data_IF_411338657651
#
_entry.id   IF_411338657651
#
_cell.length_a   1.000
_cell.length_b   1.000
_cell.length_c   1.000
_cell.angle_alpha   90.00
_cell.angle_beta   90.00
_cell.angle_gamma   90.00
#
_symmetry.space_group_name_H-M   'P 1'
#
loop_
_entity.id
_entity.type
_entity.pdbx_description
1 polymer ?
#
# COMPACT_ATOMS: atom_id res chain seq x y z
N UNK A 1 14.39 22.52 -0.52
CA UNK A 1 13.76 21.07 -1.17
C UNK A 1 12.80 20.59 0.59
N UNK A 2 12.15 20.53 0.65
CA UNK A 2 11.58 20.26 1.85
C UNK A 2 11.23 17.92 1.76
N UNK A 3 11.73 17.52 2.63
CA UNK A 3 11.55 15.81 2.76
C UNK A 3 10.43 15.58 4.01
N UNK A 4 9.67 14.61 3.69
CA UNK A 4 8.61 14.60 5.16
C UNK A 4 8.49 12.97 4.88
N UNK A 5 9.18 12.10 5.99
CA UNK A 5 8.59 10.88 5.87
C UNK A 5 7.83 10.28 7.70
N UNK A 6 7.13 9.61 7.06
CA UNK A 6 5.68 8.72 7.86
C UNK A 6 5.97 7.65 8.00
N UNK A 7 6.16 7.06 9.22
CA UNK A 7 5.86 5.45 9.28
C UNK A 7 5.01 5.34 10.54
N UNK A 8 4.09 3.68 10.43
CA UNK A 8 3.18 3.39 11.09
C UNK A 8 3.74 1.94 11.16
N UNK A 9 3.53 1.19 12.39
CA UNK A 9 3.34 0.19 13.11
C UNK A 9 2.30 -0.39 13.44
N UNK A 10 1.52 -1.56 13.27
CA UNK A 10 -0.41 -1.43 14.13
C UNK A 10 0.41 -3.38 14.31
N UNK A 11 0.42 -3.58 15.85
CA UNK A 11 0.44 -5.10 16.16
C UNK A 11 -1.50 -5.00 16.65
N UNK A 12 -1.99 -6.09 16.26
CA UNK A 12 -3.02 -6.62 16.17
C UNK A 12 -3.06 -8.49 17.34
N UNK A 13 -3.69 -8.32 18.22
CA UNK A 13 -3.65 -9.56 18.79
C UNK A 13 -5.40 -9.69 18.66
N UNK A 14 -6.20 -10.60 17.73
CA UNK A 14 -7.63 -11.01 18.00
C UNK A 14 -7.49 -12.60 18.09
N UNK A 15 -8.98 -12.77 19.38
CA UNK A 15 -9.08 -13.73 19.84
C UNK A 15 -10.76 -14.11 19.85
N UNK A 16 -10.83 -15.12 19.49
CA UNK A 16 -12.55 -15.75 19.83
C UNK A 16 -12.36 -16.02 21.06
N UNK A 17 -13.39 -15.26 21.88
CA UNK A 17 -13.54 -15.59 23.39
C UNK A 17 -13.80 -17.19 23.61
N UNK A 18 -14.20 -17.92 23.01
CA UNK A 18 -15.36 -19.28 22.88
C UNK A 18 -14.07 -20.45 22.61
N UNK A 19 -13.29 -19.89 22.04
CA UNK A 19 -12.44 -21.48 21.31
C UNK A 19 -10.37 -20.81 21.08
N UNK A 20 -10.60 -19.90 21.59
CA UNK A 20 -9.30 -19.05 21.73
C UNK A 20 -8.85 -19.16 20.86
N UNK A 21 -8.93 -19.27 19.43
CA UNK A 21 -8.44 -18.86 17.90
C UNK A 21 -8.29 -17.70 17.29
N UNK A 22 -7.34 -17.48 16.67
CA UNK A 22 -7.44 -16.20 15.83
C UNK A 22 -8.69 -15.86 15.18
N UNK A 23 -8.60 -14.62 14.80
CA UNK A 23 -9.80 -14.36 13.79
C UNK A 23 -9.46 -14.39 12.43
N UNK A 24 -10.24 -14.82 11.51
CA UNK A 24 -9.83 -14.85 9.99
C UNK A 24 -9.87 -13.22 9.49
N UNK A 25 -9.19 -12.54 8.72
CA UNK A 25 -8.73 -11.51 7.59
C UNK A 25 -8.18 -10.66 8.51
N UNK A 26 -7.72 -11.34 9.44
CA UNK A 26 -6.77 -9.86 10.70
C UNK A 26 -5.73 -10.41 10.57
N UNK A 27 -4.37 -9.63 9.73
CA UNK A 27 -2.97 -9.38 10.05
C UNK A 27 -2.86 -9.16 11.03
N UNK A 28 -1.72 -9.99 11.77
CA UNK A 28 -1.15 -9.28 13.37
C UNK A 28 -0.66 -8.21 13.04
N UNK A 29 0.12 -8.08 11.98
CA UNK A 29 1.29 -6.87 11.42
C UNK A 29 0.87 -6.18 10.19
N UNK A 30 0.82 -5.03 10.83
CA UNK A 30 0.92 -4.32 9.55
C UNK A 30 1.93 -3.40 9.76
N UNK A 31 2.73 -2.98 8.66
CA UNK A 31 3.31 -1.65 8.87
C UNK A 31 3.40 -0.30 7.80
N UNK A 32 3.12 0.66 7.41
CA UNK A 32 3.41 1.60 6.70
C UNK A 32 4.62 2.71 6.62
N UNK A 33 5.41 3.18 5.37
CA UNK A 33 6.35 4.50 5.59
C UNK A 33 6.35 4.65 4.48
N UNK A 34 5.98 6.07 4.49
CA UNK A 34 5.65 7.43 3.38
C UNK A 34 6.52 8.52 3.34
N UNK A 35 7.43 8.32 2.40
CA UNK A 35 8.42 9.54 1.91
C UNK A 35 8.28 10.39 0.63
N UNK A 36 7.36 11.61 1.42
CA UNK A 36 8.01 12.59 0.53
C UNK A 36 8.51 13.66 0.34
N UNK A 37 8.86 13.89 -0.93
CA UNK A 37 10.12 15.18 -1.56
C UNK A 37 9.17 15.99 -1.95
N UNK A 38 10.09 17.49 -2.14
CA UNK A 38 9.93 18.45 -2.98
C UNK A 38 10.87 18.88 -3.50
N UNK A 39 10.89 19.34 -5.29
CA UNK A 39 12.30 20.00 -5.09
C UNK A 39 12.04 21.25 -6.23
N UNK A 40 13.21 22.15 -6.87
CA UNK A 40 12.60 23.14 -7.84
C UNK A 40 11.61 23.84 -7.30
N UNK A 41 11.99 24.56 -6.11
CA UNK A 41 10.62 25.53 -5.17
C UNK A 41 9.26 25.08 -5.32
N UNK A 42 9.22 23.66 -4.92
CA UNK A 42 8.17 23.23 -4.89
C UNK A 42 7.28 22.68 -6.41
N UNK A 43 8.05 22.96 -7.69
CA UNK A 43 7.84 22.62 -8.76
C UNK A 43 7.34 21.20 -9.14
N UNK A 44 8.49 19.89 -8.31
CA UNK A 44 8.71 18.62 -8.37
C UNK A 44 8.23 18.10 -7.14
N UNK A 45 7.53 17.37 -7.21
CA UNK A 45 6.78 16.55 -6.18
C UNK A 45 7.42 14.94 -6.39
N UNK A 46 7.42 14.33 -5.13
CA UNK A 46 7.69 12.73 -5.34
C UNK A 46 7.24 11.68 -4.47
N UNK A 47 6.89 11.08 -4.20
CA UNK A 47 5.93 10.28 -2.78
C UNK A 47 6.64 8.72 -2.95
N UNK A 48 7.19 7.95 -2.03
CA UNK A 48 7.11 6.66 -1.96
C UNK A 48 6.38 6.18 -0.97
N UNK A 49 5.62 5.19 -1.17
CA UNK A 49 4.56 4.79 -0.22
C UNK A 49 4.77 3.06 -0.47
N UNK A 50 4.93 2.62 1.01
CA UNK A 50 5.31 1.25 1.02
C UNK A 50 4.39 0.64 2.00
N UNK A 51 3.80 -0.47 1.93
CA UNK A 51 2.19 -1.01 2.74
C UNK A 51 2.80 -2.38 3.11
N UNK A 52 3.34 -3.07 4.09
CA UNK A 52 3.63 -3.94 4.65
C UNK A 52 1.84 -4.84 5.34
N UNK A 53 1.88 -6.12 5.16
CA UNK A 53 0.40 -6.83 5.51
C UNK A 53 0.96 -8.36 5.90
N UNK A 54 1.21 -8.59 6.99
CA UNK A 54 1.78 -9.97 7.24
C UNK A 54 0.53 -11.21 7.33
N UNK A 55 1.76 -12.57 7.25
CA UNK A 55 0.25 -13.86 6.78
C UNK A 55 -0.89 -13.28 7.73
N UNK A 56 -1.89 -14.35 7.18
CA UNK A 56 -3.03 -13.99 8.06
C UNK A 56 -4.06 -15.57 7.41
N UNK A 57 -4.68 -15.55 8.76
CA UNK A 57 -5.80 -16.57 8.33
C UNK A 57 -7.39 -16.02 7.52
N UNK A 58 -7.34 -16.58 5.97
CA UNK A 58 -8.37 -15.88 5.37
C UNK A 58 -10.16 -16.94 5.69
N UNK A 59 -9.59 -18.31 6.34
CA UNK A 59 -10.97 -18.54 6.66
C UNK A 59 -10.58 -19.37 7.81
N UNK A 60 -11.33 -19.65 8.89
CA UNK A 60 -11.51 -21.02 9.60
C UNK A 60 -11.97 -21.84 9.79
N UNK A 61 -12.14 -23.16 9.73
CA UNK A 61 -12.76 -24.47 9.60
C UNK A 61 -12.11 -25.36 10.44
N UNK A 62 -13.28 -26.29 11.22
CA UNK A 62 -13.02 -27.39 11.91
C UNK A 62 -12.16 -28.29 11.21
N UNK A 63 -12.07 -28.04 9.54
CA UNK A 63 -10.95 -29.31 9.21
C UNK A 63 -9.75 -28.63 8.95
N UNK A 64 -9.25 -27.47 9.06
CA UNK A 64 -7.54 -26.62 8.53
C UNK A 64 -8.38 -25.53 8.11
N UNK A 65 -7.92 -24.15 8.18
CA UNK A 65 -7.65 -23.01 7.72
C UNK A 65 -6.67 -22.48 6.79
N UNK A 66 -7.29 -21.58 5.56
CA UNK A 66 -6.29 -20.98 4.77
C UNK A 66 -5.57 -20.52 5.34
N UNK A 67 -4.33 -19.95 5.07
CA UNK A 67 -3.53 -19.10 5.07
C UNK A 67 -3.17 -18.27 3.81
N UNK A 68 -2.99 -17.03 4.24
CA UNK A 68 -2.28 -16.17 2.91
C UNK A 68 -1.68 -15.34 3.38
N UNK A 69 -0.57 -15.91 2.84
CA UNK A 69 1.13 -15.06 2.78
C UNK A 69 1.13 -13.62 3.12
N UNK A 70 2.10 -13.12 3.93
CA UNK A 70 2.34 -11.50 3.88
C UNK A 70 2.90 -11.18 2.24
N UNK A 71 2.77 -9.81 2.59
CA UNK A 71 3.01 -9.07 1.00
C UNK A 71 3.32 -7.76 1.47
N UNK A 72 4.31 -7.12 0.67
CA UNK A 72 4.44 -5.80 0.34
C UNK A 72 4.14 -4.85 -1.22
N UNK A 73 3.57 -4.31 -0.93
CA UNK A 73 3.06 -2.83 -1.66
C UNK A 73 3.92 -1.87 -1.55
N UNK A 74 4.65 -1.33 -2.83
CA UNK A 74 5.07 -0.21 -3.16
C UNK A 74 4.40 0.72 -4.33
N UNK A 75 3.82 1.45 -4.07
CA UNK A 75 3.63 2.75 -5.28
C UNK A 75 4.51 3.62 -5.09
N UNK A 76 4.71 4.81 -6.29
CA UNK A 76 5.47 5.80 -6.46
C UNK A 76 4.54 6.61 -6.86
N UNK A 77 4.40 8.20 -6.67
CA UNK A 77 3.83 9.03 -7.33
C UNK A 77 4.81 10.20 -7.81
N UNK A 78 4.37 10.88 -8.76
CA UNK A 78 5.60 12.14 -9.33
C UNK A 78 5.22 12.87 -10.07
N UNK A 79 4.63 14.25 -9.58
CA UNK A 79 4.48 15.37 -10.15
C UNK A 79 5.36 16.61 -10.27
N UNK A 80 5.33 17.10 -11.91
CA UNK A 80 5.93 17.88 -12.16
C UNK A 80 5.01 19.21 -12.39
N UNK A 81 5.33 20.89 -12.28
CA UNK A 81 4.52 21.60 -12.78
C UNK A 81 5.75 22.57 -13.94
N UNK A 82 5.21 21.87 -15.37
CA UNK A 82 5.43 22.52 -16.43
C UNK A 82 5.33 23.99 -16.68
N UNK A 83 4.61 24.79 -16.18
CA UNK A 83 4.05 25.99 -16.15
C UNK A 83 2.81 26.12 -15.48
N UNK A 84 2.68 27.52 -14.96
CA UNK A 84 1.39 28.10 -14.47
C UNK A 84 0.12 27.50 -14.85
N UNK A 85 -0.13 26.79 -15.45
CA UNK A 85 -1.32 25.89 -15.94
C UNK A 85 -1.19 24.58 -16.43
N UNK A 86 0.01 24.05 -16.25
CA UNK A 86 0.03 22.14 -16.32
C UNK A 86 0.74 21.97 -15.86
N UNK A 87 0.49 20.74 -15.10
CA UNK A 87 1.18 20.21 -14.38
C UNK A 87 1.43 18.68 -14.73
N UNK A 88 2.25 17.84 -15.08
CA UNK A 88 3.05 17.11 -15.94
C UNK A 88 2.47 15.50 -14.27
N UNK A 89 1.48 14.68 -14.12
CA UNK A 89 1.61 13.76 -13.22
C UNK A 89 1.99 12.27 -13.71
N UNK A 90 2.83 11.37 -12.81
CA UNK A 90 3.11 10.03 -12.95
C UNK A 90 2.85 9.04 -11.87
N UNK A 91 1.84 7.90 -11.91
CA UNK A 91 1.69 6.98 -10.62
C UNK A 91 2.07 5.45 -11.38
N UNK A 92 2.96 5.17 -10.17
CA UNK A 92 2.48 3.33 -10.40
C UNK A 92 2.20 2.43 -9.09
N UNK A 93 1.75 1.93 -8.91
CA UNK A 93 0.83 1.24 -8.34
C UNK A 93 1.54 -0.92 -8.22
N UNK A 94 1.58 -0.80 -7.07
CA UNK A 94 2.25 -2.31 -7.12
C UNK A 94 3.69 -2.17 -7.79
N UNK A 95 4.75 -1.38 -7.17
CA UNK A 95 5.57 -1.77 -8.73
C UNK A 95 6.40 -3.03 -8.69
N UNK A 96 6.60 -3.61 -7.22
CA UNK A 96 7.02 -4.58 -7.16
C UNK A 96 6.39 -5.91 -8.31
N UNK A 97 5.37 -5.63 -8.74
CA UNK A 97 4.38 -6.23 -9.57
C UNK A 97 3.86 -7.81 -8.48
N UNK A 98 3.47 -7.71 -7.12
CA UNK A 98 3.49 -8.54 -5.96
C UNK A 98 1.83 -9.43 -6.61
N UNK A 99 2.10 -10.48 -6.51
CA UNK A 99 0.89 -11.27 -6.36
C UNK A 99 0.33 -11.98 -5.52
N UNK A 100 -1.18 -10.95 -4.93
CA UNK A 100 -1.10 -11.04 -3.54
C UNK A 100 -2.80 -11.09 -3.57
N UNK A 101 -3.51 -11.52 -2.56
CA UNK A 101 -4.86 -11.61 -2.24
C UNK A 101 -5.44 -11.33 -0.82
N UNK A 102 -6.29 -10.33 -0.87
CA UNK A 102 -6.87 -9.78 0.54
C UNK A 102 -7.99 -10.88 0.94
N UNK A 103 -8.34 -11.43 -0.02
CA UNK A 103 -10.05 -12.46 0.45
C UNK A 103 -8.97 -13.67 -0.68
N UNK A 104 -9.08 -15.05 0.05
CA UNK A 104 -8.52 -15.72 -0.60
C UNK A 104 -9.84 -16.41 -1.77
N UNK A 105 -9.04 -16.64 -3.18
CA UNK A 105 -9.93 -16.97 -4.64
C UNK A 105 -10.12 -15.69 -5.08
N UNK A 106 -9.92 -14.60 -4.54
CA UNK A 106 -9.88 -13.02 -5.36
C UNK A 106 -8.90 -12.28 -5.03
N UNK A 107 -8.15 -12.46 -6.58
CA UNK A 107 -6.65 -11.33 -6.76
C UNK A 107 -6.87 -10.32 -6.75
N UNK A 108 -6.01 -9.58 -6.75
CA UNK A 108 -5.75 -8.27 -6.50
C UNK A 108 -4.55 -7.53 -7.17
N UNK A 109 -5.42 -6.94 -8.11
CA UNK A 109 -4.61 -6.08 -9.25
C UNK A 109 -3.09 -6.32 -9.51
N UNK A 110 -2.06 -6.29 -10.01
CA UNK A 110 -0.35 -6.29 -10.50
C UNK A 110 0.08 -5.12 -10.53
N UNK A 111 0.88 -5.00 -11.32
CA UNK A 111 1.44 -4.25 -11.31
C UNK A 111 0.74 -3.06 -12.58
N UNK A 112 0.41 -1.29 -12.37
CA UNK A 112 -0.21 -0.37 -13.00
C UNK A 112 0.33 0.83 -12.72
N UNK A 113 0.64 1.71 -14.66
CA UNK A 113 0.94 3.05 -14.69
C UNK A 113 -0.14 3.65 -14.88
N UNK A 114 0.00 4.93 -14.67
CA UNK A 114 -1.04 6.06 -14.56
C UNK A 114 -0.13 7.23 -14.92
N UNK A 115 -0.67 8.21 -16.22
CA UNK A 115 0.18 9.51 -15.92
C UNK A 115 -0.80 10.43 -16.91
N UNK A 116 -0.35 11.52 -16.93
CA UNK A 116 -0.99 12.62 -17.57
C UNK A 116 -0.96 14.13 -17.21
N UNK A 117 -1.46 15.26 -18.23
CA UNK A 117 -1.44 16.19 -17.78
C UNK A 117 -3.31 17.03 -17.25
N UNK A 118 -2.28 17.48 -16.04
CA UNK A 118 -3.76 18.46 -15.04
C UNK A 118 -3.20 19.94 -15.53
N UNK A 119 -4.63 20.25 -15.85
CA UNK A 119 -4.79 21.90 -15.85
C UNK A 119 -4.83 22.50 -14.44
N UNK A 120 -3.79 23.31 -13.99
CA UNK A 120 -3.98 24.21 -12.91
C UNK A 120 -3.90 25.70 -13.03
N UNK A 121 -5.36 26.02 -12.13
CA UNK A 121 -5.23 27.50 -12.04
C UNK A 121 -5.72 28.52 -11.02
#
# INVERSE_FOLDING_TARGET
PRTTVSANYTLTDTRDLQFQEELPRRPQQKASLTVSRTWLDNRARGNLYVFYVGERLDFASRFGGTVLDDYVLVNLTGNYQLNRHWELFARMDNALNQHYQEAGGFGAPGIAGYGGLNLVW
#
